data_IF_739526961704
#
_entry.id   IF_739526961704
#
_cell.length_a   1.000
_cell.length_b   1.000
_cell.length_c   1.000
_cell.angle_alpha   90.00
_cell.angle_beta   90.00
_cell.angle_gamma   90.00
#
_symmetry.space_group_name_H-M   'P 1'
#
loop_
_entity.id
_entity.type
_entity.pdbx_description
1 polymer ?
#
# COMPACT_ATOMS: atom_id res chain seq x y z
N UNK A 1 5.17 -4.37 14.43
CA UNK A 1 6.05 -3.76 13.85
C UNK A 1 6.63 -2.39 13.97
N UNK A 2 5.03 -1.47 13.65
CA UNK A 2 5.17 -0.26 13.37
C UNK A 2 5.14 0.38 15.36
N UNK A 3 4.26 -0.40 15.99
CA UNK A 3 4.04 -0.34 17.21
C UNK A 3 5.20 -0.03 18.09
N UNK A 4 6.15 -1.26 17.77
CA UNK A 4 7.74 -1.45 18.51
C UNK A 4 8.79 -0.73 18.15
N UNK A 5 8.43 0.21 16.95
CA UNK A 5 9.77 1.08 16.58
C UNK A 5 9.61 2.62 16.90
N UNK A 6 10.76 2.69 17.08
CA UNK A 6 10.95 4.43 17.85
C UNK A 6 10.30 5.62 16.63
N UNK A 7 9.94 6.40 16.45
CA UNK A 7 9.47 7.68 15.58
C UNK A 7 10.55 7.56 14.11
N UNK A 8 12.01 7.69 14.59
CA UNK A 8 12.38 7.92 13.03
C UNK A 8 13.05 6.86 12.91
N UNK A 9 12.56 5.27 13.09
CA UNK A 9 12.59 4.23 12.48
C UNK A 9 11.76 4.68 11.47
N UNK A 10 11.86 4.42 9.68
CA UNK A 10 10.80 3.54 9.19
C UNK A 10 10.76 2.26 8.53
N UNK A 11 9.37 1.80 8.39
CA UNK A 11 8.98 0.56 8.00
C UNK A 11 8.70 0.47 6.74
N UNK A 12 9.53 -0.63 6.03
CA UNK A 12 9.50 -0.85 4.78
C UNK A 12 8.59 -2.44 4.70
N UNK A 13 7.56 -2.68 4.06
CA UNK A 13 6.70 -3.65 3.85
C UNK A 13 7.38 -4.42 2.56
N UNK A 14 7.21 -5.93 2.68
CA UNK A 14 8.44 -6.61 1.35
C UNK A 14 7.52 -7.78 1.90
N UNK A 15 7.10 -8.69 0.29
CA UNK A 15 6.40 -9.91 0.30
C UNK A 15 4.73 -9.48 0.13
N UNK A 16 4.18 -10.54 -0.89
CA UNK A 16 2.87 -10.11 -0.92
C UNK A 16 2.27 -9.11 -1.40
N UNK A 17 2.81 -7.97 -1.56
CA UNK A 17 1.76 -6.73 -2.23
C UNK A 17 1.83 -6.99 -3.72
N UNK A 18 0.87 -6.80 -4.23
CA UNK A 18 0.08 -7.45 -5.61
C UNK A 18 -0.79 -6.08 -6.06
N UNK A 19 -1.13 -5.58 -5.48
CA UNK A 19 -2.38 -4.67 -6.16
C UNK A 19 -2.25 -3.23 -4.93
N UNK A 20 -3.12 -2.21 -6.07
CA UNK A 20 -3.06 -1.09 -5.35
C UNK A 20 -3.88 -1.02 -4.12
N UNK A 21 -4.80 -1.75 -3.88
CA UNK A 21 -5.82 -1.44 -2.68
C UNK A 21 -5.15 -2.22 -1.19
N UNK A 22 -3.85 -3.68 -1.83
CA UNK A 22 -2.87 -3.65 -0.58
C UNK A 22 -2.36 -2.43 -0.61
N UNK A 23 -1.59 -2.38 -0.94
CA UNK A 23 -0.45 -1.02 -1.25
C UNK A 23 -1.88 0.11 -0.47
N UNK A 24 -2.65 0.27 -0.16
CA UNK A 24 -3.08 1.81 0.19
C UNK A 24 -3.20 1.40 1.73
N UNK A 25 -3.72 -0.17 1.78
CA UNK A 25 -4.40 -0.65 3.20
C UNK A 25 -2.63 -0.38 4.06
N UNK A 26 -1.91 -1.24 3.88
CA UNK A 26 -0.37 -1.41 4.55
C UNK A 26 0.29 0.25 4.25
N UNK A 27 -0.23 1.08 3.92
CA UNK A 27 0.17 2.52 3.61
C UNK A 27 -0.30 3.26 5.13
N UNK A 28 -1.34 2.74 4.96
CA UNK A 28 -2.37 3.27 6.29
C UNK A 28 -1.97 3.24 7.29
N UNK A 29 -1.23 1.30 7.93
CA UNK A 29 -0.65 1.19 8.87
C UNK A 29 0.94 1.98 9.49
N UNK A 30 1.31 2.85 8.71
CA UNK A 30 2.48 3.55 8.71
C UNK A 30 3.74 3.26 7.89
N UNK A 31 3.56 2.51 7.06
CA UNK A 31 4.64 1.92 6.38
C UNK A 31 5.05 3.24 5.19
N UNK A 32 6.41 3.28 5.48
CA UNK A 32 6.45 4.27 4.60
C UNK A 32 7.28 4.22 3.55
N UNK A 33 7.81 2.57 3.38
CA UNK A 33 8.60 2.28 1.88
C UNK A 33 7.63 0.53 1.20
N UNK A 34 7.25 0.69 0.23
CA UNK A 34 6.64 -0.77 -0.23
C UNK A 34 7.76 -1.61 -1.04
N UNK A 35 8.49 -2.61 -0.82
CA UNK A 35 9.04 -3.43 -2.22
C UNK A 35 7.68 -4.57 -2.82
N UNK A 36 7.44 -4.19 -3.86
CA UNK A 36 6.86 -5.03 -4.18
C UNK A 36 7.24 -5.38 -5.97
N UNK A 37 7.44 -6.50 -6.50
CA UNK A 37 7.58 -6.71 -8.18
C UNK A 37 6.15 -6.67 -8.83
N UNK A 38 5.00 -6.33 -8.36
CA UNK A 38 4.30 -5.79 -9.03
C UNK A 38 4.11 -4.02 -9.63
N UNK A 39 5.05 -3.58 -9.16
CA UNK A 39 5.23 -2.06 -8.71
C UNK A 39 4.59 -1.45 -10.31
N UNK A 40 4.90 -1.98 -11.30
CA UNK A 40 4.30 -1.24 -12.80
C UNK A 40 2.61 -1.10 -12.67
N UNK A 41 2.16 -2.58 -12.24
CA UNK A 41 0.57 -2.72 -12.13
C UNK A 41 -0.03 -1.88 -11.47
N UNK A 42 0.01 -1.43 -10.03
CA UNK A 42 0.39 -0.91 -8.80
C UNK A 42 -0.18 0.54 -9.17
N UNK A 43 1.28 0.86 -10.31
CA UNK A 43 1.21 2.28 -10.86
C UNK A 43 0.50 2.57 -11.86
N UNK A 44 0.26 1.67 -12.89
CA UNK A 44 -1.04 1.74 -13.82
C UNK A 44 -2.14 2.70 -13.55
N UNK A 45 -2.75 1.09 -12.33
CA UNK A 45 -4.11 1.33 -11.83
C UNK A 45 -4.12 2.37 -10.89
N UNK A 46 -2.87 3.37 -10.03
CA UNK A 46 -3.14 4.66 -9.19
C UNK A 46 -3.30 5.46 -10.64
N UNK A 47 -2.66 5.93 -11.42
CA UNK A 47 -3.00 6.49 -12.84
C UNK A 47 -4.37 6.47 -13.09
N UNK A 48 -4.76 5.52 -13.14
CA UNK A 48 -6.31 5.04 -13.94
C UNK A 48 -7.38 5.57 -12.55
N UNK A 49 -6.70 5.48 -11.64
CA UNK A 49 -7.64 6.34 -10.51
C UNK A 49 -7.75 7.68 -10.49
N UNK A 50 -6.49 8.23 -11.02
CA UNK A 50 -5.98 9.39 -10.71
C UNK A 50 -5.45 10.06 -9.85
N UNK A 51 -4.69 8.66 -9.13
CA UNK A 51 -3.70 8.87 -7.93
C UNK A 51 -2.67 9.32 -8.73
N UNK A 52 -2.19 10.95 -8.84
CA UNK A 52 -1.07 11.74 -9.18
C UNK A 52 -0.29 11.97 -8.52
N UNK A 53 0.82 13.04 -8.67
CA UNK A 53 1.78 13.69 -7.72
C UNK A 53 1.34 14.70 -6.56
N UNK A 54 -0.05 15.21 -7.15
CA UNK A 54 -0.96 15.96 -5.71
C UNK A 54 -1.44 15.02 -5.13
N UNK A 55 -1.42 15.27 -3.46
CA UNK A 55 -2.37 14.33 -2.91
C UNK A 55 -3.65 14.66 -3.07
N UNK A 56 -4.47 13.32 -2.97
CA UNK A 56 -5.30 12.83 -3.42
C UNK A 56 -6.45 11.80 -2.11
N UNK A 57 -7.44 11.95 -1.56
CA UNK A 57 -8.23 11.00 -0.68
C UNK A 57 -8.73 10.28 -1.25
N UNK A 58 -9.08 8.87 -0.46
CA UNK A 58 -8.60 8.00 -1.77
C UNK A 58 -9.82 7.02 -0.80
N UNK A 59 -10.84 6.11 -1.30
CA UNK A 59 -11.48 5.44 -0.30
C UNK A 59 -10.53 3.64 -0.16
N UNK A 60 -10.54 3.64 1.25
CA UNK A 60 -9.89 2.41 1.32
C UNK A 60 -10.89 1.12 1.15
N UNK A 61 -10.57 0.05 0.93
CA UNK A 61 -11.57 -0.97 0.38
C UNK A 61 -11.33 -2.09 1.64
N UNK A 62 -11.90 -2.61 2.55
CA UNK A 62 -11.47 -3.07 4.08
C UNK A 62 -10.59 -4.30 3.50
N UNK A 63 -10.20 -4.42 4.78
CA UNK A 63 -8.85 -5.25 4.71
C UNK A 63 -9.88 -7.16 4.48
N UNK A 64 -10.85 -7.18 4.41
CA UNK A 64 -11.73 -8.50 4.92
C UNK A 64 -11.81 -8.97 3.07
N UNK A 65 -11.42 -8.05 2.27
CA UNK A 65 -11.74 -8.32 0.90
C UNK A 65 -10.10 -9.06 0.17
N UNK A 66 -9.12 -8.92 1.42
CA UNK A 66 -7.87 -9.39 1.40
C UNK A 66 -7.48 -11.40 1.36
N UNK A 67 -8.77 -11.96 1.57
CA UNK A 67 -8.81 -13.20 1.69
C UNK A 67 -9.30 -14.02 0.84
N UNK A 68 -9.27 -13.63 -0.61
CA UNK A 68 -9.74 -14.10 -1.71
C UNK A 68 -8.43 -14.13 -2.79
N UNK A 69 -8.05 -15.04 -2.92
CA UNK A 69 -7.46 -15.49 -3.99
C UNK A 69 -5.96 -16.14 -3.95
N UNK A 70 -5.56 -17.09 -2.87
CA UNK A 70 -4.96 -18.23 -2.58
C UNK A 70 -5.87 -19.46 -2.27
#
# INVERSE_FOLDING_TARGET
MREHCGPGVQIKAAGGVRTLDELLVIRSLGVTRVGAIATVAIMEEAKARGITGTPTEVILKSADHLESDY
#
